data_IF_028490869401
#
_entry.id   IF_028490869401
#
_cell.length_a   1.000
_cell.length_b   1.000
_cell.length_c   1.000
_cell.angle_alpha   90.00
_cell.angle_beta   90.00
_cell.angle_gamma   90.00
#
_symmetry.space_group_name_H-M   'P 1'
#
loop_
_entity.id
_entity.type
_entity.pdbx_description
1 polymer ?
#
# COMPACT_ATOMS: atom_id res chain seq x y z
N UNK A 1 11.47 3.27 11.81
CA UNK A 1 11.48 4.46 13.02
C UNK A 1 11.57 3.89 14.16
N UNK A 2 12.54 4.19 15.14
CA UNK A 2 12.57 3.91 16.81
C UNK A 2 12.70 4.95 17.21
N UNK A 3 11.30 5.83 17.61
CA UNK A 3 10.85 6.50 18.63
C UNK A 3 10.31 5.57 19.56
N UNK A 4 9.72 4.98 19.72
CA UNK A 4 9.34 3.77 20.87
C UNK A 4 7.93 4.03 21.03
N UNK A 5 7.02 4.44 19.84
CA UNK A 5 5.66 4.32 19.58
C UNK A 5 5.44 2.75 19.25
N UNK A 6 4.26 2.41 19.42
CA UNK A 6 3.98 0.71 18.64
C UNK A 6 3.27 1.48 17.43
N UNK A 7 3.64 0.70 16.52
CA UNK A 7 2.83 0.58 14.80
C UNK A 7 1.40 1.22 15.37
N UNK A 8 1.06 0.44 16.02
CA UNK A 8 -0.13 0.14 16.24
C UNK A 8 -1.06 1.70 16.80
N UNK A 9 -0.57 2.41 17.63
CA UNK A 9 -0.54 4.16 18.07
C UNK A 9 -0.44 4.98 16.93
N UNK A 10 0.73 4.69 16.48
CA UNK A 10 0.86 5.53 15.10
C UNK A 10 -0.28 5.51 14.34
N UNK A 11 -0.69 3.81 13.84
CA UNK A 11 -1.55 3.65 12.98
C UNK A 11 -3.15 4.47 13.44
N UNK A 12 -3.14 4.55 14.71
CA UNK A 12 -4.44 5.00 15.15
C UNK A 12 -4.61 6.63 15.20
N UNK A 13 -3.36 6.99 15.15
CA UNK A 13 -3.49 8.19 15.12
C UNK A 13 -3.44 9.08 14.07
N UNK A 14 -2.62 8.28 13.35
CA UNK A 14 -2.61 8.75 12.00
C UNK A 14 -4.02 9.30 10.86
N UNK A 15 -4.84 7.44 11.27
CA UNK A 15 -6.02 7.66 10.57
C UNK A 15 -7.10 8.40 11.35
N UNK A 16 -6.95 8.65 12.57
CA UNK A 16 -7.62 10.28 12.81
C UNK A 16 -7.48 11.25 12.30
N UNK A 17 -6.47 11.79 11.56
CA UNK A 17 -6.27 13.07 11.13
C UNK A 17 -5.80 13.06 9.46
N UNK A 18 -6.14 11.50 8.64
CA UNK A 18 -6.34 11.22 7.33
C UNK A 18 -7.29 10.63 6.64
N UNK A 19 -7.43 10.60 5.73
CA UNK A 19 -8.14 9.74 5.14
C UNK A 19 -7.81 8.68 4.21
N UNK A 20 -6.22 8.54 3.99
CA UNK A 20 -5.80 7.56 3.58
C UNK A 20 -4.32 7.34 3.65
N UNK A 21 -4.26 6.31 4.47
CA UNK A 21 -2.67 6.37 4.28
C UNK A 21 -1.49 5.50 3.29
N UNK A 22 -0.93 6.44 2.73
CA UNK A 22 0.14 5.05 1.85
C UNK A 22 1.17 5.21 2.35
N UNK A 23 1.93 3.95 2.27
CA UNK A 23 3.19 3.15 3.49
C UNK A 23 3.89 2.61 2.30
N UNK A 24 5.11 3.47 2.27
CA UNK A 24 6.63 2.63 1.89
C UNK A 24 7.33 1.93 2.87
N UNK A 25 7.37 0.46 2.92
CA UNK A 25 8.17 -0.28 3.79
C UNK A 25 8.78 -1.06 3.34
N UNK A 26 9.89 -1.94 4.06
CA UNK A 26 10.73 -3.18 3.87
C UNK A 26 9.85 -4.54 3.77
N UNK A 27 9.61 -4.66 5.15
CA UNK A 27 8.52 -5.44 5.85
C UNK A 27 7.12 -5.49 5.24
N UNK A 28 6.68 -6.22 4.74
CA UNK A 28 5.50 -6.19 4.55
C UNK A 28 4.52 -6.15 5.49
N UNK A 29 5.06 -7.29 6.81
CA UNK A 29 4.34 -7.43 7.51
C UNK A 29 4.02 -5.96 8.73
N UNK A 30 4.40 -4.85 8.64
CA UNK A 30 4.41 -3.72 8.96
C UNK A 30 2.91 -3.01 8.45
N UNK A 31 3.11 -3.29 7.10
CA UNK A 31 2.06 -2.82 6.46
C UNK A 31 0.18 -3.35 6.54
N UNK A 32 0.56 -4.81 6.83
CA UNK A 32 -0.99 -5.29 7.76
C UNK A 32 -0.80 -4.92 9.01
N UNK A 33 0.22 -4.67 9.92
CA UNK A 33 0.12 -4.31 11.16
C UNK A 33 -1.12 -3.11 11.30
N UNK A 34 -0.15 -1.68 10.36
CA UNK A 34 -0.88 -0.73 10.22
C UNK A 34 -2.29 -0.80 9.83
N UNK A 35 -2.38 -1.71 8.59
CA UNK A 35 -3.84 -2.06 7.97
C UNK A 35 -4.86 -2.14 9.08
N UNK A 36 -4.53 -3.17 10.12
CA UNK A 36 -5.31 -3.61 10.90
C UNK A 36 -5.31 -2.81 11.74
N UNK A 37 -4.71 -2.05 12.60
CA UNK A 37 -5.25 -0.62 13.15
C UNK A 37 -5.51 0.86 13.00
N UNK A 38 -5.40 0.71 11.72
CA UNK A 38 -5.84 2.15 10.75
C UNK A 38 -7.74 1.81 10.95
N UNK A 39 -7.85 3.02 10.82
CA UNK A 39 -9.69 3.21 10.37
C UNK A 39 -9.71 3.58 9.21
N UNK A 40 -9.15 4.20 8.12
CA UNK A 40 -8.86 4.52 7.06
C UNK A 40 -8.08 3.60 5.96
N UNK A 41 -8.15 3.43 4.68
CA UNK A 41 -7.78 2.82 3.55
C UNK A 41 -5.99 3.02 3.87
N UNK A 42 -5.21 1.80 3.67
CA UNK A 42 -4.25 1.33 3.85
C UNK A 42 -3.40 1.09 2.39
N UNK A 43 -2.55 2.12 1.48
CA UNK A 43 -2.25 1.28 0.34
C UNK A 43 -0.42 1.06 0.38
N UNK A 44 -0.38 -0.14 -0.49
CA UNK A 44 0.75 -0.27 -0.59
C UNK A 44 1.45 0.44 -1.62
N UNK A 45 2.36 1.32 -0.90
CA UNK A 45 3.53 1.64 -2.44
C UNK A 45 4.63 1.25 -2.83
N UNK A 46 4.78 0.59 -1.76
CA UNK A 46 5.77 -0.57 -1.96
C UNK A 46 6.27 -1.36 -0.93
N UNK A 47 6.71 -2.41 -1.22
CA UNK A 47 7.55 -3.46 -0.02
C UNK A 47 8.03 -4.62 -0.67
N UNK A 48 9.21 -5.42 0.22
CA UNK A 48 10.32 -6.14 -0.26
C UNK A 48 9.42 -6.96 -1.43
N UNK A 49 8.06 -7.23 -0.67
CA UNK A 49 7.49 -8.93 -0.96
C UNK A 49 6.59 -8.23 -2.61
N UNK A 50 6.27 -6.52 -2.75
CA UNK A 50 5.27 -6.61 -3.82
C UNK A 50 5.46 -4.91 -4.24
N UNK A 51 4.87 -4.49 -5.27
CA UNK A 51 4.89 -3.23 -5.35
C UNK A 51 3.70 -3.18 -6.52
N UNK A 52 2.36 -3.56 -6.00
CA UNK A 52 1.18 -3.10 -6.77
C UNK A 52 1.18 -2.03 -7.71
N UNK A 53 1.37 -0.88 -7.34
CA UNK A 53 1.13 0.20 -7.78
C UNK A 53 2.01 0.88 -9.00
N UNK A 54 3.31 -0.11 -8.97
CA UNK A 54 4.04 -0.38 -10.35
C UNK A 54 3.05 -1.22 -11.64
N UNK A 55 2.99 -2.33 -11.19
CA UNK A 55 1.95 -3.64 -11.83
C UNK A 55 1.14 -2.25 -12.20
N UNK A 56 0.29 -1.98 -11.55
CA UNK A 56 -0.76 -0.77 -12.21
C UNK A 56 -0.47 -0.09 -12.77
N UNK A 57 -0.15 0.75 -13.35
CA UNK A 57 1.05 1.51 -14.13
C UNK A 57 1.81 0.78 -15.25
N UNK A 58 2.11 -0.30 -15.43
CA UNK A 58 2.45 -1.06 -16.61
C UNK A 58 1.33 -1.70 -17.16
N UNK A 59 0.31 -2.23 -16.86
CA UNK A 59 -0.78 -2.22 -17.23
C UNK A 59 -1.42 -1.59 -17.88
N UNK A 60 -1.72 -0.20 -17.18
CA UNK A 60 -2.30 0.84 -17.76
C UNK A 60 -1.38 1.25 -18.75
N UNK A 61 0.04 1.24 -18.96
CA UNK A 61 0.77 1.46 -20.26
C UNK A 61 0.96 0.61 -21.49
N UNK A 62 0.29 -0.92 -20.85
CA UNK A 62 0.74 -1.70 -21.36
C UNK A 62 -1.01 -1.39 -22.92
N UNK A 63 -1.89 -1.14 -21.88
CA UNK A 63 -3.36 -1.33 -22.26
C UNK A 63 -3.29 -0.23 -23.47
N UNK A 64 -2.59 1.13 -23.07
CA UNK A 64 -2.17 2.18 -23.76
C UNK A 64 -1.89 1.72 -25.07
N UNK A 65 -1.01 1.25 -25.27
CA UNK A 65 0.03 0.83 -26.04
C UNK A 65 -0.18 -0.42 -27.28
N UNK A 66 -0.64 -1.15 -26.54
CA UNK A 66 -1.24 -2.34 -27.16
C UNK A 66 -2.98 -2.94 -27.06
N UNK A 67 -3.64 -2.44 -27.04
CA UNK A 67 -5.07 -2.08 -26.73
C UNK A 67 -5.19 -3.22 -25.29
N UNK A 68 -6.92 -3.87 -25.36
CA UNK A 68 -7.20 -4.59 -24.08
C UNK A 68 -6.18 -5.41 -23.67
N UNK A 69 -5.91 -6.22 -22.58
CA UNK A 69 -4.90 -7.20 -21.70
C UNK A 69 -5.89 -8.39 -22.59
N UNK A 70 -5.01 -9.44 -23.25
CA UNK A 70 -5.86 -10.75 -23.24
C UNK A 70 -6.57 -11.53 -22.04
N UNK A 71 -7.90 -11.47 -21.78
CA UNK A 71 -8.59 -12.16 -20.70
C UNK A 71 -8.25 -13.36 -21.06
N UNK A 72 -7.35 -14.26 -19.67
CA UNK A 72 -7.55 -15.11 -19.66
C UNK A 72 -8.43 -15.62 -19.09
N UNK A 73 -8.10 -17.08 -19.88
CA UNK A 73 -9.69 -18.15 -19.72
C UNK A 73 -9.48 -18.55 -18.35
#
# INVERSE_FOLDING_TARGET
>A
MSRGESLADTARVLSSMADLIVMRTLAHERLTEVAQYSQVPVINAMSDTSHPCQLLADILTFVEHRGPLPTQP
#
